data_IF_311591437536
#
_entry.id   IF_311591437536
#
_cell.length_a   1.000
_cell.length_b   1.000
_cell.length_c   1.000
_cell.angle_alpha   90.00
_cell.angle_beta   90.00
_cell.angle_gamma   90.00
#
_symmetry.space_group_name_H-M   'P 1'
#
loop_
_entity.id
_entity.type
_entity.pdbx_description
1 polymer ?
#
# COMPACT_ATOMS: atom_id res chain seq x y z
N UNK A 1 -20.62 -4.33 -3.41
CA UNK A 1 -19.39 -4.59 -2.92
C UNK A 1 -19.98 -6.40 -2.21
N UNK A 2 -21.04 -6.56 -1.53
CA UNK A 2 -21.62 -7.80 -0.61
C UNK A 2 -22.05 -8.61 -1.58
N UNK A 3 -22.79 -8.12 -3.03
CA UNK A 3 -22.50 -9.10 -3.57
C UNK A 3 -21.46 -10.31 -4.52
N UNK A 4 -20.55 -9.36 -4.77
CA UNK A 4 -19.27 -9.77 -5.72
C UNK A 4 -19.06 -10.57 -4.69
N UNK A 5 -18.78 -10.35 -3.37
CA UNK A 5 -17.82 -10.74 -1.87
C UNK A 5 -18.75 -12.00 -1.38
N UNK A 6 -19.60 -12.00 -1.66
CA UNK A 6 -20.39 -13.77 -1.93
C UNK A 6 -20.32 -14.48 -2.43
N UNK A 7 -20.56 -13.98 -4.17
CA UNK A 7 -19.71 -14.85 -5.21
C UNK A 7 -18.36 -15.11 -5.23
N UNK A 8 -17.60 -14.48 -4.77
CA UNK A 8 -15.86 -14.57 -5.16
C UNK A 8 -15.89 -15.71 -3.60
N UNK A 9 -16.81 -15.71 -2.54
CA UNK A 9 -16.59 -16.73 -1.44
C UNK A 9 -16.83 -17.90 -2.14
N UNK A 10 -17.86 -18.22 -2.41
CA UNK A 10 -18.47 -19.01 -3.02
C UNK A 10 -17.66 -20.22 -3.92
N UNK A 11 -17.30 -19.17 -4.84
CA UNK A 11 -16.41 -19.54 -6.07
C UNK A 11 -15.10 -20.72 -5.30
N UNK A 12 -14.61 -19.78 -4.62
CA UNK A 12 -13.36 -19.86 -3.68
C UNK A 12 -13.75 -21.12 -2.83
N UNK A 13 -14.44 -21.35 -2.01
CA UNK A 13 -15.17 -22.73 -1.35
C UNK A 13 -15.34 -23.93 -2.55
N UNK A 14 -16.09 -23.78 -3.63
CA UNK A 14 -16.02 -24.78 -4.61
C UNK A 14 -14.69 -24.65 -5.67
N UNK A 15 -13.96 -24.16 -5.70
CA UNK A 15 -12.57 -24.79 -6.64
C UNK A 15 -11.57 -24.33 -5.91
N UNK A 16 -10.94 -23.97 -4.89
CA UNK A 16 -9.69 -24.23 -4.01
C UNK A 16 -9.94 -25.54 -3.45
N UNK A 17 -8.24 -26.17 -3.72
CA UNK A 17 -7.76 -27.23 -3.26
C UNK A 17 -8.43 -27.39 -1.94
N UNK A 18 -8.28 -27.94 -1.00
CA UNK A 18 -8.23 -28.39 0.74
C UNK A 18 -6.62 -27.77 1.00
N UNK A 19 -6.82 -27.06 2.07
CA UNK A 19 -5.42 -26.85 2.18
C UNK A 19 -4.69 -28.06 2.90
N UNK A 20 -3.58 -28.79 2.73
CA UNK A 20 -3.00 -29.28 2.88
C UNK A 20 -2.90 -29.24 4.47
N UNK A 21 -2.51 -30.31 5.45
CA UNK A 21 -2.61 -30.25 6.54
C UNK A 21 -1.00 -29.80 7.19
N UNK A 22 -1.62 -28.72 7.69
CA UNK A 22 -0.48 -27.99 8.20
C UNK A 22 0.27 -28.64 9.42
N UNK A 23 1.65 -29.43 9.06
CA UNK A 23 2.44 -29.73 9.84
C UNK A 23 3.19 -28.93 10.93
N UNK A 24 2.54 -28.73 12.07
CA UNK A 24 2.44 -27.66 12.72
C UNK A 24 1.57 -26.76 13.36
N UNK A 25 1.26 -26.97 14.65
CA UNK A 25 0.13 -26.04 15.10
C UNK A 25 1.20 -24.92 15.44
N UNK A 26 1.60 -23.73 14.90
CA UNK A 26 2.07 -22.53 15.54
C UNK A 26 0.45 -22.13 16.24
N UNK A 27 0.56 -21.66 17.47
CA UNK A 27 -0.11 -20.75 18.33
C UNK A 27 0.08 -19.53 17.69
N UNK A 28 -1.25 -18.95 17.83
CA UNK A 28 -1.97 -17.96 17.18
C UNK A 28 -1.18 -16.58 18.68
N UNK A 29 0.55 -15.59 18.06
CA UNK A 29 0.57 -14.93 19.54
C UNK A 29 -0.21 -13.21 19.27
N UNK A 30 -1.21 -13.56 20.37
CA UNK A 30 -2.02 -12.55 20.82
C UNK A 30 -1.22 -10.95 20.94
N UNK A 31 -0.16 -11.62 21.76
CA UNK A 31 0.58 -10.46 21.92
C UNK A 31 1.45 -9.78 20.66
N UNK A 32 1.96 -10.40 19.97
CA UNK A 32 2.45 -9.84 18.65
C UNK A 32 1.20 -9.11 17.70
N UNK A 33 0.41 -9.99 17.67
CA UNK A 33 -1.12 -9.09 17.06
C UNK A 33 -1.49 -7.78 17.80
N UNK A 34 -1.29 -8.11 19.26
CA UNK A 34 -1.60 -6.49 19.98
C UNK A 34 -0.65 -5.57 19.51
N UNK A 35 0.19 -5.91 19.57
CA UNK A 35 1.74 -4.86 19.43
C UNK A 35 1.39 -4.11 18.09
N UNK A 36 1.32 -5.04 17.06
CA UNK A 36 0.97 -4.49 15.54
C UNK A 36 -0.40 -3.51 15.60
N UNK A 37 -1.47 -3.86 16.27
CA UNK A 37 -2.63 -3.18 15.92
C UNK A 37 -2.38 -1.96 16.49
N UNK A 38 -1.58 -2.00 17.95
CA UNK A 38 -1.20 -0.88 18.76
C UNK A 38 -0.30 0.65 18.03
N UNK A 39 1.22 -0.54 17.07
CA UNK A 39 1.70 0.17 16.45
C UNK A 39 1.32 1.26 15.15
N UNK A 40 0.19 0.26 14.36
CA UNK A 40 -0.09 1.17 13.55
C UNK A 40 -1.54 1.93 13.67
N UNK A 41 -2.38 1.80 14.86
CA UNK A 41 -3.55 2.46 15.47
C UNK A 41 -2.71 3.69 16.06
N UNK A 42 -1.68 3.78 16.74
CA UNK A 42 -0.63 5.33 17.30
C UNK A 42 -0.41 5.83 16.21
N UNK A 43 -0.10 5.31 14.92
CA UNK A 43 1.13 5.89 13.91
C UNK A 43 -0.32 6.95 13.44
N UNK A 44 -1.76 5.75 13.12
CA UNK A 44 -2.61 6.74 12.41
C UNK A 44 -3.37 7.51 13.25
N UNK A 45 -3.46 7.22 14.19
CA UNK A 45 -4.12 8.59 15.11
C UNK A 45 -3.14 9.77 15.19
N UNK A 46 -1.54 9.60 14.92
CA UNK A 46 -0.70 10.56 15.15
C UNK A 46 -0.55 11.66 13.67
N UNK A 47 -0.66 11.17 12.94
CA UNK A 47 -0.97 11.42 11.03
C UNK A 47 -1.94 12.28 11.41
N UNK A 48 -3.38 11.60 11.89
CA UNK A 48 -4.65 12.55 11.97
C UNK A 48 -4.17 13.43 12.65
N UNK A 49 -4.41 13.29 14.06
CA UNK A 49 -4.26 14.29 15.19
C UNK A 49 -3.08 15.34 14.53
N UNK A 50 -2.25 14.84 13.89
CA UNK A 50 -1.24 16.27 13.52
C UNK A 50 -2.24 16.71 12.13
N UNK A 51 -2.79 16.43 11.54
CA UNK A 51 -3.55 16.68 10.01
C UNK A 51 -4.80 17.50 10.88
N UNK A 52 -5.42 17.42 12.17
CA UNK A 52 -6.47 17.86 12.53
C UNK A 52 -5.76 19.05 13.93
N UNK A 53 -5.25 19.63 13.99
CA UNK A 53 -4.32 20.39 14.95
C UNK A 53 -4.72 20.29 16.17
N UNK A 54 -4.62 18.81 16.25
CA UNK A 54 -4.29 18.35 17.75
C UNK A 54 -3.43 19.31 18.68
N UNK A 55 -4.10 19.23 20.41
CA UNK A 55 -3.09 19.79 21.57
C UNK A 55 -1.57 19.15 21.07
N UNK A 56 -0.37 20.16 21.06
CA UNK A 56 1.09 19.60 20.89
C UNK A 56 1.36 18.66 22.03
N UNK A 57 0.71 18.80 23.04
CA UNK A 57 1.42 17.86 23.98
C UNK A 57 0.54 16.43 23.88
N UNK A 58 -0.65 16.51 23.34
CA UNK A 58 -1.16 14.77 23.27
C UNK A 58 -1.03 14.38 22.11
N UNK A 59 -0.27 15.33 21.03
CA UNK A 59 0.05 14.71 19.65
C UNK A 59 1.31 14.18 20.16
N UNK A 60 2.55 14.82 20.65
CA UNK A 60 4.16 14.36 21.26
C UNK A 60 3.72 13.15 22.63
N UNK A 61 2.93 13.06 22.99
CA UNK A 61 2.42 12.26 23.91
C UNK A 61 2.20 10.67 22.71
N UNK A 62 1.13 10.67 21.79
CA UNK A 62 1.17 9.73 21.54
C UNK A 62 2.35 9.54 20.04
N UNK A 63 2.94 10.04 19.72
CA UNK A 63 4.63 10.06 18.60
C UNK A 63 5.06 9.44 19.82
N UNK A 64 5.40 9.62 21.19
CA UNK A 64 6.03 8.85 22.00
C UNK A 64 5.58 7.72 22.58
N UNK A 65 4.63 7.43 22.59
CA UNK A 65 4.09 6.15 22.85
C UNK A 65 4.18 5.26 21.78
N UNK A 66 4.27 5.70 20.30
CA UNK A 66 4.35 4.93 18.91
C UNK A 66 5.83 4.58 19.16
N UNK A 67 6.54 5.67 19.29
CA UNK A 67 8.50 5.35 19.31
C UNK A 67 8.26 4.11 20.48
N UNK A 68 7.90 4.31 21.50
CA UNK A 68 8.35 3.36 22.57
C UNK A 68 7.66 1.75 22.13
N UNK A 69 6.08 1.34 22.22
CA UNK A 69 5.54 0.34 21.22
C UNK A 69 6.05 -0.38 19.99
N UNK A 70 6.50 1.09 18.92
CA UNK A 70 6.91 0.06 17.84
C UNK A 70 8.58 -0.32 18.11
N UNK A 71 9.21 0.61 18.93
CA UNK A 71 10.62 -0.28 19.07
C UNK A 71 10.46 -1.63 19.96
N UNK A 72 9.83 -1.54 20.77
CA UNK A 72 9.27 -2.89 21.32
C UNK A 72 8.88 -3.98 20.63
N UNK A 73 8.19 -3.73 19.55
CA UNK A 73 7.63 -4.78 18.46
C UNK A 73 8.12 -4.79 17.84
N UNK A 74 9.24 -4.31 16.97
CA UNK A 74 10.39 -4.06 16.46
C UNK A 74 11.26 -5.55 16.89
N UNK A 75 11.57 -5.21 18.07
CA UNK A 75 12.43 -6.03 18.73
C UNK A 75 11.88 -7.45 18.98
N UNK A 76 10.80 -7.24 19.20
CA UNK A 76 9.99 -9.00 19.19
C UNK A 76 9.65 -9.30 18.16
N UNK A 77 9.64 -8.56 16.97
CA UNK A 77 9.68 -9.60 15.47
C UNK A 77 11.06 -9.70 14.94
N UNK A 78 12.07 -9.05 15.35
CA UNK A 78 13.58 -9.64 15.56
C UNK A 78 13.79 -10.91 16.03
N UNK A 79 13.25 -11.29 17.14
CA UNK A 79 12.97 -12.17 18.04
C UNK A 79 12.65 -13.51 17.81
N UNK A 80 11.71 -13.31 17.11
CA UNK A 80 10.31 -14.48 16.79
C UNK A 80 11.13 -15.34 15.71
N UNK A 81 11.29 -16.83 15.76
CA UNK A 81 11.46 -17.62 14.32
C UNK A 81 10.07 -17.33 12.99
N UNK A 82 9.24 -17.11 13.26
CA UNK A 82 8.09 -16.80 12.77
C UNK A 82 7.31 -15.53 12.65
N UNK A 83 8.27 -14.16 12.31
CA UNK A 83 7.94 -12.88 12.51
C UNK A 83 6.46 -12.83 11.96
N UNK A 84 5.38 -11.70 12.60
CA UNK A 84 4.20 -11.54 11.69
C UNK A 84 4.86 -10.22 10.60
N UNK A 85 6.06 -9.51 10.41
CA UNK A 85 6.58 -8.85 9.79
C UNK A 85 8.35 -9.24 9.29
N UNK A 86 8.38 -9.68 8.51
CA UNK A 86 9.88 -10.39 8.10
C UNK A 86 11.00 -9.23 7.90
N UNK A 87 10.97 -8.58 9.24
CA UNK A 87 11.92 -7.24 8.78
C UNK A 87 13.57 -7.87 8.22
N UNK A 88 13.65 -9.32 8.37
CA UNK A 88 15.00 -10.00 8.04
C UNK A 88 15.22 -9.97 6.24
N UNK A 89 14.37 -9.56 5.27
CA UNK A 89 13.52 -9.11 4.37
C UNK A 89 14.59 -7.89 3.84
N UNK A 90 14.47 -7.28 4.68
CA UNK A 90 14.85 -5.84 4.71
C UNK A 90 16.49 -5.64 4.62
N UNK A 91 17.01 -6.88 5.32
CA UNK A 91 18.71 -7.34 4.91
C UNK A 91 18.83 -7.31 3.66
N UNK A 92 18.40 -7.77 2.88
CA UNK A 92 18.03 -8.33 1.50
C UNK A 92 18.42 -6.89 0.25
N UNK A 93 19.30 -6.28 -0.41
CA UNK A 93 19.25 -5.37 -1.00
C UNK A 93 18.41 -5.09 -1.99
N UNK A 94 17.91 -5.84 -2.42
CA UNK A 94 17.16 -5.88 -3.79
C UNK A 94 15.41 -5.97 -3.40
N UNK A 95 15.22 -6.45 -2.45
CA UNK A 95 13.84 -6.38 -1.60
C UNK A 95 13.92 -5.44 -0.92
N UNK A 96 14.90 -4.64 -0.21
CA UNK A 96 14.73 -3.29 0.37
C UNK A 96 14.41 -1.83 -0.52
N UNK A 97 15.14 -1.95 -2.24
CA UNK A 97 15.05 -1.42 -3.17
C UNK A 97 13.49 -1.36 -3.55
N UNK A 98 13.18 -2.96 -3.77
CA UNK A 98 12.02 -2.94 -4.51
C UNK A 98 10.76 -2.33 -3.65
N UNK A 99 10.81 -2.74 -1.88
CA UNK A 99 9.92 -2.03 -1.40
C UNK A 99 9.98 -0.42 -0.84
N UNK A 100 11.32 0.25 -1.17
CA UNK A 100 11.54 1.63 -1.03
C UNK A 100 10.48 2.23 -2.36
N UNK A 101 11.11 1.44 -3.87
CA UNK A 101 10.66 1.94 -5.17
C UNK A 101 8.93 2.14 -5.42
N UNK A 102 8.11 0.81 -4.36
CA UNK A 102 6.97 0.65 -4.05
C UNK A 102 6.49 1.93 -3.14
N UNK A 103 6.86 2.25 -2.22
CA UNK A 103 6.45 3.26 -1.41
C UNK A 103 6.86 4.68 -2.08
N UNK A 104 7.63 4.79 -3.10
CA UNK A 104 7.95 6.26 -3.55
C UNK A 104 6.74 6.09 -4.84
N UNK A 105 6.51 5.21 -5.39
CA UNK A 105 5.88 5.31 -6.47
C UNK A 105 4.25 4.89 -5.67
N UNK A 106 3.66 4.58 -4.86
CA UNK A 106 2.68 5.13 -4.10
C UNK A 106 2.24 5.92 -3.93
N UNK A 107 3.18 7.07 -3.16
CA UNK A 107 3.10 8.36 -2.90
C UNK A 107 2.87 8.91 -3.94
N UNK A 108 3.63 9.06 -5.50
CA UNK A 108 3.82 9.79 -6.02
C UNK A 108 2.22 9.95 -7.06
N UNK A 109 1.71 8.33 -6.62
CA UNK A 109 0.31 8.08 -7.54
C UNK A 109 -0.52 8.92 -6.44
N UNK A 110 -0.68 8.73 -5.32
CA UNK A 110 -1.94 8.93 -4.15
C UNK A 110 -1.64 10.88 -4.46
N UNK A 111 -0.24 11.11 -4.32
CA UNK A 111 -0.53 12.39 -3.67
C UNK A 111 -1.51 12.93 -5.85
N UNK A 112 -0.44 12.54 -6.93
CA UNK A 112 -2.00 12.82 -8.61
C UNK A 112 -3.26 12.38 -8.27
N UNK A 113 -3.59 11.31 -7.82
CA UNK A 113 -5.10 10.91 -7.35
C UNK A 113 -6.02 12.32 -6.57
N UNK A 114 -4.93 12.36 -5.30
CA UNK A 114 -5.73 13.30 -5.04
C UNK A 114 -5.66 14.82 -5.16
N UNK A 115 -4.27 15.42 -6.17
CA UNK A 115 -4.09 16.36 -6.68
C UNK A 115 -4.79 16.91 -8.30
N UNK A 116 -5.04 15.99 -8.89
CA UNK A 116 -5.32 16.05 -10.35
C UNK A 116 -7.09 16.25 -10.35
N UNK A 117 -7.89 15.78 -9.40
CA UNK A 117 -8.92 16.23 -9.91
C UNK A 117 -9.41 18.08 -9.16
N UNK A 118 -8.70 18.22 -8.31
CA UNK A 118 -8.42 20.25 -7.75
C UNK A 118 -8.26 20.76 -9.15
N UNK A 119 -7.00 20.19 -9.53
CA UNK A 119 -6.29 20.73 -10.80
C UNK A 119 -7.60 20.99 -11.72
N UNK A 120 -8.34 20.20 -12.06
CA UNK A 120 -9.60 20.05 -13.50
C UNK A 120 -10.23 20.88 -13.45
N UNK A 121 -10.82 20.76 -12.07
CA UNK A 121 -12.14 21.29 -11.39
C UNK A 121 -11.61 23.02 -11.61
N UNK A 122 -10.58 23.58 -11.00
CA UNK A 122 -10.05 24.84 -10.17
C UNK A 122 -9.49 25.61 -11.78
N UNK A 123 -8.55 24.87 -12.51
CA UNK A 123 -7.91 25.46 -13.34
C UNK A 123 -8.34 25.18 -14.79
N UNK A 124 -9.44 24.15 -14.83
CA UNK A 124 -9.68 23.67 -16.12
C UNK A 124 -11.06 24.23 -16.55
N UNK A 125 -11.70 24.37 -15.24
CA UNK A 125 -13.44 24.76 -15.14
C UNK A 125 -14.40 23.42 -15.68
N UNK A 126 -13.62 22.15 -15.20
CA UNK A 126 -14.14 21.35 -15.39
C UNK A 126 -15.17 20.32 -14.06
N UNK A 127 -16.47 20.32 -14.85
CA UNK A 127 -17.29 20.02 -13.89
C UNK A 127 -17.17 18.45 -13.06
N UNK A 128 -17.28 18.11 -12.08
CA UNK A 128 -17.58 17.29 -11.20
C UNK A 128 -17.54 15.71 -12.31
N UNK A 129 -18.45 15.91 -13.14
CA UNK A 129 -18.59 14.84 -14.13
C UNK A 129 -17.57 14.32 -14.97
N UNK A 130 -17.29 15.92 -15.59
CA UNK A 130 -16.34 15.75 -16.51
C UNK A 130 -15.24 15.05 -15.53
N UNK A 131 -14.66 15.58 -14.41
CA UNK A 131 -13.48 15.47 -14.07
C UNK A 131 -13.67 13.72 -14.03
N UNK A 132 -14.74 13.10 -12.88
CA UNK A 132 -14.83 11.62 -12.76
C UNK A 132 -14.69 10.77 -14.06
N UNK A 133 -15.34 11.30 -14.92
CA UNK A 133 -14.67 10.22 -16.33
C UNK A 133 -13.50 10.65 -16.85
N UNK A 134 -12.64 11.87 -16.85
CA UNK A 134 -10.84 11.93 -17.36
C UNK A 134 -10.62 11.39 -15.98
N UNK A 135 -10.81 11.16 -15.08
CA UNK A 135 -10.43 10.16 -14.22
C UNK A 135 -10.12 8.32 -13.97
N UNK A 136 -11.43 8.34 -15.10
CA UNK A 136 -11.81 6.79 -15.05
C UNK A 136 -11.10 6.29 -16.36
N UNK A 137 -10.09 7.10 -16.97
CA UNK A 137 -8.70 6.26 -17.61
C UNK A 137 -7.59 6.00 -16.92
N UNK A 138 -7.83 6.30 -15.76
CA UNK A 138 -6.37 5.49 -15.01
C UNK A 138 -7.20 3.85 -14.97
N UNK A 139 -8.46 3.58 -13.68
CA UNK A 139 -8.10 2.50 -13.81
C UNK A 139 -8.13 1.66 -15.51
N UNK A 140 -9.02 2.41 -16.24
CA UNK A 140 -9.17 1.41 -17.77
C UNK A 140 -7.75 1.40 -17.86
N UNK A 141 -6.66 2.09 -18.15
CA UNK A 141 -5.34 1.57 -18.17
C UNK A 141 -4.90 0.87 -17.50
N UNK A 142 -5.46 0.55 -16.17
CA UNK A 142 -5.05 -0.33 -15.64
C UNK A 142 -5.14 -1.57 -15.85
N UNK A 143 -6.78 -1.75 -16.05
CA UNK A 143 -7.39 -3.48 -16.16
C UNK A 143 -6.41 -3.91 -17.67
N UNK A 144 -6.18 -3.12 -18.66
CA UNK A 144 -5.67 -3.11 -19.82
C UNK A 144 -4.31 -3.79 -19.68
N UNK A 145 -3.34 -2.82 -19.21
CA UNK A 145 -1.39 -3.04 -18.92
C UNK A 145 -1.31 -4.22 -17.36
N UNK A 146 -2.15 -4.15 -16.60
CA UNK A 146 -2.11 -5.12 -15.57
C UNK A 146 -1.99 -6.84 -15.85
N UNK A 147 -2.56 -7.50 -16.76
CA UNK A 147 -2.68 -9.02 -17.16
C UNK A 147 -1.59 -8.88 -18.35
N UNK A 148 -1.18 -7.84 -19.26
CA UNK A 148 -0.02 -7.66 -20.40
C UNK A 148 1.17 -7.78 -19.15
N UNK A 149 1.33 -6.69 -18.49
CA UNK A 149 2.49 -7.26 -17.40
C UNK A 149 2.85 -8.35 -16.68
N UNK A 150 1.56 -9.01 -16.62
CA UNK A 150 1.59 -10.26 -15.92
C UNK A 150 1.94 -10.70 -16.68
N UNK A 151 1.36 -11.08 -18.22
CA UNK A 151 2.07 -11.87 -18.81
C UNK A 151 3.87 -11.65 -19.20
N UNK A 152 3.98 -10.48 -19.08
CA UNK A 152 5.42 -10.04 -19.33
C UNK A 152 6.59 -10.57 -18.14
N UNK A 153 6.32 -10.53 -17.22
CA UNK A 153 7.02 -10.70 -15.96
C UNK A 153 7.76 -12.10 -16.20
N UNK A 154 6.98 -12.88 -16.79
CA UNK A 154 7.50 -14.60 -17.07
C UNK A 154 8.62 -14.54 -18.00
N UNK A 155 8.77 -13.61 -18.80
CA UNK A 155 9.43 -13.49 -20.10
C UNK A 155 10.52 -12.65 -20.35
N UNK A 156 10.27 -11.25 -19.29
CA UNK A 156 11.39 -10.28 -19.29
C UNK A 156 11.56 -10.36 -18.34
N UNK A 157 12.80 -9.46 -17.18
CA UNK A 157 13.63 -9.29 -16.22
C UNK A 157 12.62 -8.57 -15.58
N UNK A 158 11.93 -8.47 -14.29
CA UNK A 158 10.95 -7.62 -13.25
C UNK A 158 11.30 -6.34 -12.97
N UNK A 159 12.82 -6.19 -13.22
CA UNK A 159 13.26 -4.90 -12.89
C UNK A 159 13.53 -3.93 -13.95
N UNK A 160 13.58 -4.99 -14.87
CA UNK A 160 13.44 -4.07 -16.62
C UNK A 160 12.07 -3.24 -16.80
N UNK A 161 10.95 -4.46 -16.42
CA UNK A 161 9.46 -4.04 -16.43
C UNK A 161 9.37 -2.83 -15.27
N UNK A 162 9.65 -2.88 -14.24
CA UNK A 162 9.33 -2.18 -13.52
C UNK A 162 9.96 -0.76 -13.61
N UNK A 163 11.25 -0.71 -13.78
CA UNK A 163 12.05 0.60 -14.45
C UNK A 163 11.35 1.54 -15.78
N UNK A 164 10.44 0.55 -16.56
CA UNK A 164 9.73 0.79 -17.66
C UNK A 164 8.30 1.67 -17.08
N UNK A 165 7.62 1.03 -16.14
CA UNK A 165 6.68 1.56 -15.62
C UNK A 165 7.06 2.68 -14.91
N UNK A 166 7.87 2.98 -13.79
CA UNK A 166 8.31 4.17 -13.00
C UNK A 166 8.66 4.98 -14.39
N UNK A 167 9.36 5.29 -15.27
CA UNK A 167 9.53 5.85 -16.22
C UNK A 167 8.49 6.57 -16.87
N UNK A 168 7.95 5.62 -17.56
CA UNK A 168 6.14 6.23 -17.52
C UNK A 168 5.55 7.04 -16.78
N UNK A 169 5.42 6.67 -15.57
CA UNK A 169 4.36 7.25 -14.44
C UNK A 169 5.62 8.94 -14.11
N UNK A 170 6.89 8.47 -14.60
CA UNK A 170 7.56 9.65 -13.93
C UNK A 170 7.35 10.95 -14.70
N UNK A 171 7.37 10.47 -16.44
CA UNK A 171 7.06 11.26 -17.46
C UNK A 171 5.53 11.90 -17.65
N UNK A 172 4.88 11.01 -17.26
CA UNK A 172 3.04 11.12 -17.01
C UNK A 172 3.38 12.84 -15.82
N UNK A 173 3.48 12.65 -15.10
CA UNK A 173 3.96 13.15 -14.23
C UNK A 173 4.11 14.45 -14.28
N UNK A 174 5.32 14.40 -14.93
CA UNK A 174 6.01 15.77 -15.19
C UNK A 174 5.49 16.17 -16.56
N UNK A 175 4.93 15.95 -17.69
CA UNK A 175 3.61 16.19 -18.45
C UNK A 175 2.65 17.16 -17.80
N UNK A 176 2.26 16.63 -16.81
CA UNK A 176 1.09 17.43 -15.83
C UNK A 176 1.59 18.57 -15.77
N UNK A 177 2.61 18.57 -14.81
CA UNK A 177 3.46 19.76 -14.14
C UNK A 177 3.52 21.04 -15.16
N UNK A 178 3.86 20.55 -16.29
CA UNK A 178 3.63 21.84 -17.50
C UNK A 178 2.53 22.21 -18.10
N UNK A 179 0.90 21.51 -17.24
CA UNK A 179 -0.05 21.74 -18.25
C UNK A 179 -0.75 22.79 -17.31
#
# INVERSE_FOLDING_TARGET
>A
NIPVGLVALSLSRRFLPDNPVRVGTHRFDWRDAVMNALTFGLLMASVEGFSHGLDPRILSAGIAALLVVGFFFIRSQLREPYPLLPFDLLRIPIFSVSVLTSICSFLGQMLAMVALPFYLQHEFGYDEVATGLLMTAWPAVIMVVAPIAGLLVERVHAGFLGGMGLTAMAAGLFLLAFL
#
